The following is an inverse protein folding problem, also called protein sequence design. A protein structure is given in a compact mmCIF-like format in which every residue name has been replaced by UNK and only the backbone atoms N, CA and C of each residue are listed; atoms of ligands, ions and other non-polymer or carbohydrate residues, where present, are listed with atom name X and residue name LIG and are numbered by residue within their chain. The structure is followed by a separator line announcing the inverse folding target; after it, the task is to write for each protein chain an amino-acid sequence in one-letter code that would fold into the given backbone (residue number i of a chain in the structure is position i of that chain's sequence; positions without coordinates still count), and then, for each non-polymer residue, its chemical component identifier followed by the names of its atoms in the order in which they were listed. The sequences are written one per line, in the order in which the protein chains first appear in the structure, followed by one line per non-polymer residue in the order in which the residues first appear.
data_IF_150299431269
#
_entry.id   IF_150299431269
#
_cell.length_a   1.000
_cell.length_b   1.000
_cell.length_c   1.000
_cell.angle_alpha   90.00
_cell.angle_beta   90.00
_cell.angle_gamma   90.00
#
_symmetry.space_group_name_H-M   'P 1'
#
loop_
_entity.id
_entity.type
_entity.pdbx_description
1 polymer ?
#
# COMPACT_ATOMS: atom_id res chain seq x y z
N UNK A 1 4.64 57.58 -17.94
CA UNK A 1 5.04 56.07 -17.73
C UNK A 1 4.27 55.39 -16.60
N UNK A 2 3.02 54.15 -16.68
CA UNK A 2 2.29 53.96 -16.21
C UNK A 2 2.89 52.53 -15.73
N UNK A 3 3.00 52.09 -14.79
CA UNK A 3 3.08 50.85 -13.96
C UNK A 3 2.20 50.37 -13.47
N UNK A 4 1.79 48.80 -14.33
CA UNK A 4 0.95 48.73 -14.54
C UNK A 4 1.03 47.45 -13.58
N UNK A 5 -0.15 47.48 -12.39
CA UNK A 5 -0.56 46.82 -11.15
C UNK A 5 -1.12 45.00 -11.97
N UNK A 6 0.02 44.29 -11.52
CA UNK A 6 -0.65 42.76 -12.62
C UNK A 6 -1.31 42.46 -11.21
N UNK A 7 -2.77 41.95 -11.04
CA UNK A 7 -3.47 41.57 -10.78
C UNK A 7 -3.28 40.30 -10.60
N UNK A 8 -2.23 39.63 -9.72
CA UNK A 8 -2.68 37.80 -9.38
C UNK A 8 -3.85 37.75 -9.21
N UNK A 9 -4.49 36.79 -10.35
CA UNK A 9 -5.79 36.08 -10.14
C UNK A 9 -5.06 34.84 -9.15
N UNK A 10 -5.71 35.01 -7.80
CA UNK A 10 -5.11 33.88 -7.34
C UNK A 10 -6.57 32.68 -7.64
N UNK A 11 -6.35 32.06 -8.07
CA UNK A 11 -7.36 30.89 -9.06
C UNK A 11 -8.00 30.35 -7.68
N UNK A 12 -9.10 29.97 -7.47
CA UNK A 12 -9.73 29.71 -6.37
C UNK A 12 -9.65 28.13 -5.99
N UNK A 13 -8.41 28.23 -5.02
CA UNK A 13 -8.12 27.61 -4.65
C UNK A 13 -8.96 26.73 -3.67
N UNK A 14 -10.02 26.61 -3.23
CA UNK A 14 -10.48 25.72 -2.59
C UNK A 14 -11.52 24.78 -3.16
N UNK A 15 -11.11 23.72 -2.11
CA UNK A 15 -12.32 22.43 -2.17
C UNK A 15 -13.25 22.12 -2.85
N UNK A 16 -13.52 22.20 -3.95
CA UNK A 16 -15.11 21.80 -4.36
C UNK A 16 -15.67 20.96 -3.89
N UNK A 17 -16.74 21.28 -4.12
CA UNK A 17 -17.91 20.15 -3.97
C UNK A 17 -17.48 18.65 -4.55
N UNK A 18 -17.25 18.56 -5.79
CA UNK A 18 -17.01 17.47 -6.72
C UNK A 18 -15.85 16.85 -6.27
N UNK A 19 -14.58 17.91 -5.99
CA UNK A 19 -13.50 17.06 -5.26
C UNK A 19 -13.95 16.08 -4.02
N UNK A 20 -14.68 16.89 -2.98
CA UNK A 20 -15.12 16.20 -2.21
C UNK A 20 -15.77 15.36 -1.79
N UNK A 21 -16.52 14.78 -3.28
CA UNK A 21 -17.13 13.64 -3.69
C UNK A 21 -16.46 12.73 -4.10
N UNK A 22 -15.27 13.38 -4.94
CA UNK A 22 -14.68 11.76 -5.70
C UNK A 22 -13.40 11.56 -4.57
N UNK A 23 -13.19 12.54 -3.79
CA UNK A 23 -12.28 12.10 -2.37
C UNK A 23 -13.00 11.37 -1.64
N UNK A 24 -14.17 11.08 -1.49
CA UNK A 24 -15.40 10.17 -0.68
C UNK A 24 -15.28 8.84 -1.45
N UNK A 25 -15.35 8.85 -2.99
CA UNK A 25 -15.48 7.70 -3.58
C UNK A 25 -13.98 6.58 -3.57
N UNK A 26 -13.05 7.82 -3.53
CA UNK A 26 -11.51 6.98 -3.31
C UNK A 26 -11.45 6.50 -2.17
N UNK A 27 -11.67 7.10 -0.68
CA UNK A 27 -11.96 6.37 0.62
C UNK A 27 -12.41 5.36 0.25
N UNK A 28 -14.02 5.20 0.18
CA UNK A 28 -14.29 3.76 0.12
C UNK A 28 -14.38 2.85 -0.65
N UNK A 29 -13.58 3.28 -2.10
CA UNK A 29 -12.36 1.87 -2.76
C UNK A 29 -11.25 1.79 -1.89
N UNK A 30 -10.94 2.36 -1.72
CA UNK A 30 -9.54 1.85 -0.33
C UNK A 30 -9.97 1.00 0.37
N UNK A 31 -11.17 1.46 1.47
CA UNK A 31 -11.38 0.72 2.61
C UNK A 31 -12.02 -0.39 1.87
N UNK A 32 -12.53 -0.77 0.84
CA UNK A 32 -13.00 -1.97 0.51
C UNK A 32 -12.24 -2.81 0.09
N UNK A 33 -10.92 -2.46 -0.80
CA UNK A 33 -9.73 -3.10 -1.39
C UNK A 33 -9.43 -3.51 0.31
N UNK A 34 -8.75 -2.82 1.45
CA UNK A 34 -8.65 -3.47 2.44
C UNK A 34 -9.21 -4.51 3.34
N UNK A 35 -10.53 -3.89 3.29
CA UNK A 35 -11.44 -5.36 3.96
C UNK A 35 -11.49 -6.59 2.79
N UNK A 36 -11.28 -6.62 1.94
CA UNK A 36 -11.60 -7.26 1.02
C UNK A 36 -10.12 -8.57 0.76
N UNK A 37 -9.06 -8.01 1.65
CA UNK A 37 -7.61 -8.60 1.89
C UNK A 37 -7.46 -8.55 3.15
N UNK A 38 -7.66 -7.87 4.26
CA UNK A 38 -7.51 -8.57 5.58
C UNK A 38 -8.43 -9.16 6.46
N UNK A 39 -10.03 -8.86 6.11
CA UNK A 39 -10.90 -9.55 6.66
C UNK A 39 -11.59 -10.35 5.97
N UNK A 40 -11.86 -10.39 4.41
CA UNK A 40 -12.83 -11.55 3.63
C UNK A 40 -11.40 -12.09 3.18
N UNK A 41 -10.38 -12.00 3.31
CA UNK A 41 -9.25 -12.67 2.23
C UNK A 41 -9.37 -13.17 1.05
N UNK A 42 -10.25 -12.26 0.28
CA UNK A 42 -10.89 -12.40 -1.11
C UNK A 42 -9.95 -11.71 -2.14
N UNK A 43 -9.12 -12.55 -2.38
CA UNK A 43 -7.90 -12.14 -3.55
C UNK A 43 -9.06 -11.49 -5.27
N UNK A 44 -9.92 -12.76 -5.45
CA UNK A 44 -10.92 -11.91 -6.72
C UNK A 44 -11.55 -10.71 -6.58
N UNK A 45 -11.94 -10.39 -5.52
CA UNK A 45 -12.58 -9.09 -4.95
C UNK A 45 -11.15 -8.05 -5.01
N UNK A 46 -10.36 -8.27 -4.20
CA UNK A 46 -9.32 -7.30 -4.20
C UNK A 46 -8.67 -6.86 -5.39
N UNK A 47 -8.12 -8.40 -6.67
CA UNK A 47 -8.25 -8.02 -7.69
C UNK A 47 -8.48 -7.26 -8.50
N UNK A 48 -10.16 -7.69 -8.81
CA UNK A 48 -11.44 -6.89 -9.46
C UNK A 48 -11.26 -5.22 -8.95
N UNK A 49 -10.92 -5.04 -7.87
CA UNK A 49 -10.66 -3.43 -7.74
C UNK A 49 -9.59 -2.60 -8.53
N UNK A 50 -8.54 -3.21 -8.99
CA UNK A 50 -7.45 -3.27 -9.59
C UNK A 50 -7.84 -2.25 -11.33
N UNK A 51 -6.93 -1.34 -11.82
CA UNK A 51 -7.17 -0.60 -13.16
C UNK A 51 -6.38 -2.32 -14.28
N UNK A 52 -7.23 -1.94 -14.81
CA UNK A 52 -5.77 -2.33 -15.97
C UNK A 52 -4.45 -2.37 -16.63
N UNK A 53 -3.67 -3.13 -16.17
CA UNK A 53 -2.24 -2.53 -15.85
C UNK A 53 -1.81 -2.39 -14.64
N UNK A 54 -2.75 -2.05 -13.44
CA UNK A 54 -2.20 -1.75 -12.35
C UNK A 54 -1.37 -2.52 -11.47
N UNK A 55 -0.66 -1.81 -10.36
CA UNK A 55 0.37 -2.63 -9.74
C UNK A 55 0.46 -2.82 -8.29
N UNK A 56 0.57 -3.58 -7.97
CA UNK A 56 0.58 -3.85 -6.25
C UNK A 56 2.26 -4.13 -5.35
N UNK A 57 2.71 -3.62 -4.72
CA UNK A 57 4.31 -3.94 -4.65
C UNK A 57 4.39 -3.58 -3.01
N UNK A 58 4.78 -4.17 -2.40
CA UNK A 58 5.60 -4.08 -0.82
C UNK A 58 7.15 -4.02 -1.72
N UNK A 59 7.27 -2.77 -1.05
CA UNK A 59 8.44 -1.59 -1.46
C UNK A 59 9.43 -2.74 -1.06
N UNK A 60 9.41 -3.22 0.65
CA UNK A 60 11.41 -2.99 0.84
C UNK A 60 11.23 -5.34 0.65
N UNK A 61 10.54 -5.74 0.41
CA UNK A 61 10.50 -7.35 -0.12
C UNK A 61 10.55 -7.36 -1.85
N UNK A 62 9.89 -6.41 -1.91
CA UNK A 62 10.26 -6.45 -3.67
C UNK A 62 8.74 -6.98 -4.15
N UNK A 63 8.18 -7.88 -3.05
CA UNK A 63 6.81 -8.56 -3.32
C UNK A 63 5.40 -8.34 -3.76
N UNK A 64 4.89 -8.86 -5.05
CA UNK A 64 3.91 -7.77 -5.91
C UNK A 64 3.39 -8.27 -6.76
N UNK A 65 3.08 -7.64 -7.55
CA UNK A 65 3.00 -7.89 -9.29
C UNK A 65 2.11 -6.67 -10.16
N UNK A 66 2.51 -6.93 -11.54
CA UNK A 66 1.43 -5.91 -12.13
C UNK A 66 0.71 -6.47 -13.13
N UNK A 67 -0.22 -5.42 -13.26
CA UNK A 67 -1.14 -6.24 -14.32
C UNK A 67 -2.28 -7.32 -13.42
N UNK A 68 -3.85 -7.55 -14.18
CA UNK A 68 -4.43 -8.34 -13.65
C UNK A 68 -4.26 -9.86 -13.20
N UNK A 69 -3.25 -10.49 -14.05
CA UNK A 69 -2.83 -12.14 -14.06
C UNK A 69 -2.01 -12.03 -12.83
N UNK A 70 -1.31 -10.93 -12.75
CA UNK A 70 0.22 -11.15 -11.82
C UNK A 70 0.19 -10.93 -10.04
N UNK A 71 -0.78 -9.45 -10.53
CA UNK A 71 -1.48 -8.94 -8.83
C UNK A 71 -2.79 -9.92 -8.48
N UNK A 72 -3.22 -11.22 -9.13
CA UNK A 72 -4.07 -11.56 -8.78
C UNK A 72 -3.11 -12.91 -8.28
N UNK A 73 -2.78 -13.44 -8.85
CA UNK A 73 -1.50 -14.69 -8.25
C UNK A 73 -0.70 -14.42 -7.66
N UNK A 74 -0.18 -13.18 -7.33
CA UNK A 74 0.57 -12.46 -6.37
C UNK A 74 -0.11 -12.71 -4.66
N UNK A 75 -2.04 -11.83 -4.98
CA UNK A 75 -2.66 -12.05 -3.97
C UNK A 75 -2.73 -13.28 -3.36
N UNK A 76 -3.55 -13.89 -4.30
CA UNK A 76 -4.07 -15.56 -4.09
C UNK A 76 -3.03 -16.77 -3.78
N UNK A 77 -1.77 -16.32 -3.69
CA UNK A 77 -0.89 -17.67 -3.29
C UNK A 77 0.39 -17.16 -2.62
N UNK A 78 1.02 -15.57 -3.01
CA UNK A 78 1.82 -14.94 -2.05
C UNK A 78 1.34 -14.18 -0.86
N UNK A 79 0.39 -13.88 -1.07
CA UNK A 79 0.13 -13.26 -0.02
C UNK A 79 -0.54 -13.42 0.99
N UNK A 80 -2.18 -13.86 0.83
CA UNK A 80 -3.65 -14.18 1.84
C UNK A 80 -3.29 -15.27 2.34
N UNK A 81 -2.84 -16.32 1.95
CA UNK A 81 -2.24 -18.04 2.69
C UNK A 81 -1.23 -17.54 3.84
N UNK A 82 -0.49 -16.54 3.45
CA UNK A 82 0.82 -16.31 4.15
C UNK A 82 0.32 -15.34 5.41
N UNK A 83 -0.69 -14.60 5.93
CA UNK A 83 -1.43 -13.43 6.23
C UNK A 83 -1.58 -14.30 7.68
N UNK A 84 -0.84 -13.78 8.87
CA UNK A 84 -1.34 -14.28 10.19
C UNK A 84 -2.49 -14.39 10.51
N UNK A 85 -2.92 -15.02 11.13
CA UNK A 85 -4.53 -15.65 11.30
C UNK A 85 -5.16 -14.54 12.53
N UNK A 86 -4.17 -14.04 13.44
CA UNK A 86 -4.53 -13.22 14.40
C UNK A 86 -4.60 -11.56 14.15
N UNK A 87 -3.66 -11.43 12.67
CA UNK A 87 -3.52 -10.29 11.77
C UNK A 87 -4.55 -8.87 12.16
N UNK A 88 -4.32 -8.54 12.44
CA UNK A 88 -4.46 -7.08 12.49
C UNK A 88 -4.01 -5.74 12.10
N UNK A 89 -4.89 -4.48 11.44
CA UNK A 89 -4.51 -3.43 11.36
C UNK A 89 -5.36 -2.31 11.56
N UNK A 90 -5.06 -1.27 12.20
CA UNK A 90 -5.66 0.03 12.57
C UNK A 90 -4.54 1.20 11.56
N UNK A 91 -5.94 2.31 10.75
CA UNK A 91 -5.40 3.03 10.14
C UNK A 91 -5.37 4.30 10.97
N UNK A 92 -4.40 4.85 11.13
CA UNK A 92 -3.78 6.00 12.05
C UNK A 92 -4.29 7.11 11.56
N UNK A 93 -3.58 7.30 10.16
CA UNK A 93 -3.84 8.57 9.55
C UNK A 93 -4.06 8.31 8.01
N UNK A 94 -4.66 9.12 6.87
CA UNK A 94 -5.37 9.35 6.09
C UNK A 94 -4.73 10.57 5.20
N UNK A 95 -4.16 10.96 4.54
CA UNK A 95 -4.22 12.22 3.59
C UNK A 95 -3.73 11.94 2.57
N UNK A 96 -4.85 12.54 1.46
CA UNK A 96 -5.73 12.47 0.09
C UNK A 96 -5.76 13.35 -0.98
N UNK A 97 -5.58 13.63 -2.05
CA UNK A 97 -5.86 14.49 -3.35
C UNK A 97 -7.11 14.18 -3.86
N UNK A 98 -6.98 14.25 -4.85
CA UNK A 98 -8.15 13.74 -5.88
C UNK A 98 -7.78 12.72 -7.19
N UNK A 99 -6.34 12.12 -6.60
CA UNK A 99 -5.88 11.20 -7.18
C UNK A 99 -4.94 10.14 -6.50
N UNK A 100 -4.96 10.00 -5.38
CA UNK A 100 -4.17 9.73 -4.67
C UNK A 100 -4.35 9.35 -3.22
N UNK A 101 -4.04 8.64 -2.27
CA UNK A 101 -3.88 8.65 -1.03
C UNK A 101 -2.65 8.13 -0.56
N UNK A 102 -2.40 8.23 0.47
CA UNK A 102 -1.79 7.52 1.55
C UNK A 102 -2.33 7.30 2.86
N UNK A 103 -2.16 6.25 3.21
CA UNK A 103 -2.53 5.60 4.80
C UNK A 103 -1.59 5.36 5.61
N UNK A 104 -1.42 5.89 7.03
CA UNK A 104 -0.41 5.17 7.34
C UNK A 104 -1.51 4.33 8.33
N UNK A 105 -0.72 3.21 8.81
CA UNK A 105 -1.27 1.88 9.37
C UNK A 105 -0.23 1.63 10.10
N UNK A 106 -0.71 1.02 11.11
CA UNK A 106 -0.22 -0.02 12.76
C UNK A 106 -1.00 -1.86 12.48
N UNK A 107 -0.08 -2.60 12.13
CA UNK A 107 -0.30 -3.58 11.90
C UNK A 107 -0.10 -4.64 12.90
N UNK A 108 -0.82 -5.39 14.16
CA UNK A 108 -0.42 -6.18 15.14
C UNK A 108 -0.90 -7.69 14.83
N UNK A 109 0.29 -8.44 14.71
CA UNK A 109 -0.05 -10.10 14.37
C UNK A 109 1.17 -11.11 15.26
N UNK A 110 1.25 -12.31 15.62
CA UNK A 110 1.87 -13.16 15.58
C UNK A 110 3.13 -13.54 14.68
N UNK A 111 4.23 -13.82 14.82
CA UNK A 111 5.14 -14.34 13.52
C UNK A 111 4.86 -16.03 13.54
N UNK A 112 3.82 -16.40 13.27
CA UNK A 112 3.86 -17.90 13.49
C UNK A 112 3.61 -18.20 12.04
N UNK A 113 4.46 -17.78 10.92
CA UNK A 113 4.59 -18.31 9.73
C UNK A 113 5.43 -17.23 9.31
N UNK A 114 6.29 -18.36 8.11
CA UNK A 114 6.87 -17.66 7.22
C UNK A 114 6.13 -16.10 6.45
N UNK A 115 6.45 -15.29 6.33
CA UNK A 115 6.29 -13.76 5.44
C UNK A 115 6.61 -13.95 4.21
N UNK A 116 6.54 -14.26 2.79
CA UNK A 116 7.32 -14.03 1.95
C UNK A 116 7.23 -12.69 1.57
N UNK A 117 6.23 -11.58 1.53
CA UNK A 117 5.71 -10.72 0.89
C UNK A 117 5.86 -9.36 2.02
N UNK A 118 6.42 -9.73 3.60
CA UNK A 118 7.31 -8.92 4.20
C UNK A 118 8.09 -9.07 4.52
N UNK A 119 9.30 -10.20 5.02
CA UNK A 119 10.05 -10.60 5.20
C UNK A 119 10.61 -12.18 4.69
N UNK A 120 11.04 -11.82 3.43
CA UNK A 120 11.28 -13.34 2.65
C UNK A 120 12.66 -14.06 3.51
N UNK A 121 12.42 -15.47 3.48
CA UNK A 121 13.06 -16.04 4.02
C UNK A 121 13.62 -15.92 5.91
N UNK A 122 12.71 -15.39 6.33
CA UNK A 122 12.75 -15.07 8.00
C UNK A 122 11.63 -16.29 8.78
N UNK A 123 12.44 -17.08 9.09
CA UNK A 123 11.61 -18.20 9.68
C UNK A 123 10.62 -17.96 10.87
N UNK A 124 9.04 -18.26 11.39
CA UNK A 124 8.70 -17.69 12.16
C UNK A 124 9.85 -18.13 13.59
N UNK A 125 9.51 -16.92 14.54
CA UNK A 125 9.91 -16.41 15.73
C UNK A 125 8.78 -16.80 16.86
N UNK A 126 7.68 -16.50 16.44
CA UNK A 126 6.57 -16.55 17.70
C UNK A 126 6.15 -15.58 18.12
N UNK A 127 6.93 -14.61 18.24
CA UNK A 127 6.81 -13.11 18.37
C UNK A 127 5.72 -12.88 18.39
N UNK A 128 4.75 -11.84 19.28
CA UNK A 128 3.77 -11.03 19.45
C UNK A 128 4.88 -9.67 18.22
N UNK A 129 4.46 -8.97 17.37
CA UNK A 129 4.72 -7.58 16.85
C UNK A 129 3.97 -6.94 16.59
N UNK A 130 4.16 -5.53 16.91
CA UNK A 130 3.52 -4.62 16.14
C UNK A 130 4.26 -3.48 15.16
N UNK A 131 4.08 -3.40 13.86
CA UNK A 131 5.06 -2.99 12.71
C UNK A 131 4.12 -1.98 12.26
N UNK A 132 4.50 -0.48 11.72
CA UNK A 132 4.14 0.38 11.20
C UNK A 132 4.45 0.37 9.47
N UNK A 133 3.31 0.78 8.67
CA UNK A 133 3.45 0.72 7.36
C UNK A 133 2.81 2.19 6.50
N UNK A 134 3.21 2.33 5.68
CA UNK A 134 2.64 3.43 4.80
C UNK A 134 2.57 2.85 3.48
N UNK A 135 0.88 3.05 3.19
CA UNK A 135 0.41 2.60 1.77
C UNK A 135 0.16 3.90 1.23
N UNK A 136 1.18 3.98 0.16
CA UNK A 136 0.69 5.13 -1.01
C UNK A 136 -0.15 4.15 -2.12
N UNK A 137 -1.42 5.02 -2.69
CA UNK A 137 -2.54 4.61 -3.10
C UNK A 137 -2.38 5.40 -4.82
N UNK A 138 -2.61 4.79 -5.99
CA UNK A 138 -2.63 6.18 -6.89
C UNK A 138 -4.31 5.31 -7.74
N UNK A 139 -5.17 5.93 -8.10
CA UNK A 139 -6.17 5.77 -8.24
C UNK A 139 -6.65 6.52 -9.70
N UNK A 140 -7.10 5.80 -10.12
CA UNK A 140 -7.61 6.05 -12.16
C UNK A 140 -9.15 5.65 -12.35
N UNK A 141 -9.65 6.16 -12.80
CA UNK A 141 -11.03 5.97 -13.22
C UNK A 141 -11.84 5.26 -12.33
N UNK A 142 -11.34 5.52 -11.08
CA UNK A 142 -12.32 4.59 -9.88
C UNK A 142 -11.78 3.54 -9.68
N UNK A 143 -10.99 2.95 -10.51
CA UNK A 143 -10.10 1.75 -9.99
C UNK A 143 -8.62 1.67 -8.97
N UNK A 144 -7.94 1.36 -8.66
CA UNK A 144 -6.32 1.16 -8.28
C UNK A 144 -5.55 1.13 -8.99
N UNK A 145 -5.04 2.22 -9.34
CA UNK A 145 -3.66 2.37 -9.99
C UNK A 145 -2.42 1.81 -9.58
N UNK A 146 -2.19 1.82 -8.67
CA UNK A 146 -0.90 1.24 -8.07
C UNK A 146 -1.22 1.17 -6.16
N UNK A 147 -0.86 0.09 -5.59
CA UNK A 147 -0.40 -0.01 -4.68
C UNK A 147 1.28 0.32 -3.99
N UNK A 148 2.02 1.01 -3.39
CA UNK A 148 3.10 0.61 -3.06
C UNK A 148 3.11 0.72 -1.29
N UNK A 149 3.44 0.07 -0.35
CA UNK A 149 3.98 0.02 0.98
C UNK A 149 4.58 -0.29 1.11
N UNK A 150 5.40 1.30 2.06
CA UNK A 150 6.60 0.97 2.52
C UNK A 150 6.52 0.67 4.19
N UNK A 151 7.05 -0.92 4.29
CA UNK A 151 7.13 -1.51 6.14
C UNK A 151 8.64 -0.69 6.93
N UNK A 152 8.37 -0.28 8.35
CA UNK A 152 9.42 -0.32 9.52
C UNK A 152 10.00 -1.67 9.35
N UNK A 153 10.60 -2.10 8.03
CA UNK A 153 11.53 -3.60 8.18
C UNK A 153 12.25 -3.47 9.15
N UNK A 154 13.13 -2.31 9.49
CA UNK A 154 13.88 -2.18 10.36
C UNK A 154 13.48 -2.35 12.12
N UNK A 155 12.76 -1.72 11.94
CA UNK A 155 11.72 -2.06 13.39
C UNK A 155 11.62 -2.97 13.69
N UNK A 156 10.55 -4.13 12.81
CA UNK A 156 9.94 -5.19 12.52
C UNK A 156 11.24 -6.54 12.67
N UNK A 157 12.44 -6.25 12.22
CA UNK A 157 13.54 -7.08 12.29
C UNK A 157 13.97 -6.75 14.05
N UNK A 158 14.04 -6.24 14.62
CA UNK A 158 14.57 -5.67 16.17
C UNK A 158 13.52 -6.27 16.48
N UNK A 159 12.07 -5.92 16.54
CA UNK A 159 11.44 -6.37 17.46
C UNK A 159 11.49 -7.97 17.80
N UNK A 160 11.85 -8.94 16.50
CA UNK A 160 11.72 -10.54 15.96
C UNK A 160 13.16 -10.69 16.76
N UNK A 161 14.21 -9.75 17.05
CA UNK A 161 15.47 -10.44 16.77
C UNK A 161 16.50 -11.40 15.96
N UNK A 162 16.15 -10.69 14.57
CA UNK A 162 16.61 -11.27 13.46
C UNK A 162 17.45 -10.00 12.91
N UNK A 163 18.89 -10.65 12.03
CA UNK A 163 19.69 -9.82 11.79
C UNK A 163 19.30 -8.92 10.59
N UNK A 164 19.90 -7.37 10.41
CA UNK A 164 19.13 -6.26 9.55
C UNK A 164 20.21 -6.75 8.14
N UNK A 165 21.52 -7.29 8.17
CA UNK A 165 21.78 -7.70 7.04
C UNK A 165 21.78 -9.13 6.72
N UNK A 166 21.12 -8.94 5.87
CA UNK A 166 20.62 -10.38 4.83
C UNK A 166 19.66 -9.92 3.58
N UNK A 167 19.82 -8.92 2.75
CA UNK A 167 19.35 -9.01 1.84
C UNK A 167 19.78 -7.72 0.56
N UNK A 168 20.98 -7.88 0.63
CA UNK A 168 21.73 -7.47 -0.43
C UNK A 168 20.74 -7.84 -2.10
N UNK A 169 19.75 -7.40 -1.84
CA UNK A 169 19.28 -7.29 -3.50
C UNK A 169 18.94 -5.86 -4.55
N UNK A 170 20.42 -5.64 -4.62
CA UNK A 170 20.39 -4.20 -5.55
C UNK A 170 19.01 -4.51 -6.29
N UNK A 171 17.46 -3.30 -6.01
CA UNK A 171 16.85 -2.87 -6.82
C UNK A 171 17.53 -1.70 -8.19
N UNK A 172 18.46 -2.16 -9.21
CA UNK A 172 18.77 -1.67 -10.32
C UNK A 172 17.79 -1.11 -10.98
N UNK A 173 17.08 0.74 -10.49
CA UNK A 173 15.94 0.66 -11.78
C UNK A 173 16.51 0.33 -13.39
N UNK A 174 15.39 0.58 -13.68
CA UNK A 174 15.49 -0.29 -15.06
C UNK A 174 15.42 1.56 -15.93
N UNK A 175 16.40 1.72 -16.03
CA UNK A 175 16.45 2.73 -16.80
C UNK A 175 16.09 2.08 -18.44
N UNK A 176 14.76 2.50 -18.99
CA UNK A 176 14.11 2.55 -20.62
C UNK A 176 14.30 3.48 -20.89
N UNK A 177 14.92 3.91 -21.88
CA UNK A 177 14.98 5.17 -22.97
C UNK A 177 14.24 5.22 -23.79
#
# INVERSE_FOLDING_TARGET
MLWGHGTFAMGDDSMTPGMQVLMKQMEELRDRFCSDLFDRRDADAAAAAMAVGGSVQEVPSGAGGTGADDVHRYLSQDFLPHLPPDLTHERLSRTLDTRKLVDEVEFSFTHDRELPWLLPGVAPTGRQVTVLAMSLVRIRQNKIDAVRTLWDEAGLRRALGVDTLGATGAHRPSSAA
#
